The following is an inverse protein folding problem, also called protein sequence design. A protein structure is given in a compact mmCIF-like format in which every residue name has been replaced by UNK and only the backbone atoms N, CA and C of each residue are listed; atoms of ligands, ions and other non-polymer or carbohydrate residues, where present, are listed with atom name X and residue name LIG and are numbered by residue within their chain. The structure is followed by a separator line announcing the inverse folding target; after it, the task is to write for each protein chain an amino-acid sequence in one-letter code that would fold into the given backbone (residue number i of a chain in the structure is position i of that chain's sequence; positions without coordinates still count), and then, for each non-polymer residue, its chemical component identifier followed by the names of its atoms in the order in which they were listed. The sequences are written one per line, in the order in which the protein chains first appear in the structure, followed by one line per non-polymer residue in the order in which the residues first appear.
data_IF_610796188393
#
_entry.id   IF_610796188393
#
_cell.length_a   1.000
_cell.length_b   1.000
_cell.length_c   1.000
_cell.angle_alpha   90.00
_cell.angle_beta   90.00
_cell.angle_gamma   90.00
#
_symmetry.space_group_name_H-M   'P 1'
#
loop_
_entity.id
_entity.type
_entity.pdbx_description
1 polymer ?
#
# COMPACT_ATOMS: atom_id res chain seq x y z
N UNK A 1 -24.87 12.12 6.47
CA UNK A 1 -23.38 11.75 5.74
C UNK A 1 -23.22 10.92 5.07
N UNK A 2 -23.16 10.74 3.72
CA UNK A 2 -23.29 9.57 2.89
C UNK A 2 -22.33 8.51 2.73
N UNK A 3 -22.93 7.54 2.75
CA UNK A 3 -22.08 6.03 3.63
C UNK A 3 -21.01 6.18 2.48
N UNK A 4 -21.40 6.17 0.89
CA UNK A 4 -20.42 6.65 0.19
C UNK A 4 -18.60 7.22 0.02
N UNK A 5 -19.30 8.61 0.58
CA UNK A 5 -18.27 9.54 1.29
C UNK A 5 -17.24 8.85 2.19
N UNK A 6 -17.85 7.84 3.63
CA UNK A 6 -17.26 7.02 4.37
C UNK A 6 -16.21 6.31 3.64
N UNK A 7 -16.52 5.47 2.84
CA UNK A 7 -16.12 4.43 1.87
C UNK A 7 -14.79 5.06 1.42
N UNK A 8 -14.69 6.19 0.70
CA UNK A 8 -13.65 7.31 -0.33
C UNK A 8 -12.81 7.14 0.59
N UNK A 9 -13.37 7.72 1.98
CA UNK A 9 -12.70 8.06 3.09
C UNK A 9 -11.13 7.02 3.44
N UNK A 10 -12.39 5.75 3.83
CA UNK A 10 -11.16 4.66 4.13
C UNK A 10 -10.12 4.56 3.07
N UNK A 11 -10.84 4.18 1.48
CA UNK A 11 -9.83 3.73 0.67
C UNK A 11 -8.65 4.80 1.05
N UNK A 12 -8.42 6.02 1.13
CA UNK A 12 -7.85 6.88 1.08
C UNK A 12 -6.72 6.74 2.03
N UNK A 13 -7.06 6.48 3.27
CA UNK A 13 -6.06 6.15 4.54
C UNK A 13 -5.70 4.80 4.35
N UNK A 14 -6.55 3.89 3.90
CA UNK A 14 -6.22 2.51 3.26
C UNK A 14 -4.62 2.73 2.43
N UNK A 15 -5.03 3.33 1.30
CA UNK A 15 -3.72 3.88 0.51
C UNK A 15 -2.58 3.81 0.71
N UNK A 16 -2.99 5.29 1.60
CA UNK A 16 -1.91 5.98 2.58
C UNK A 16 -1.05 4.99 3.35
N UNK A 17 -1.80 4.33 4.17
CA UNK A 17 -0.86 3.12 5.02
C UNK A 17 -0.17 2.48 3.94
N UNK A 18 -0.69 2.03 2.74
CA UNK A 18 0.09 0.79 1.97
C UNK A 18 1.47 1.99 1.65
N UNK A 19 1.08 3.05 0.90
CA UNK A 19 2.17 3.83 0.33
C UNK A 19 3.07 3.76 1.33
N UNK A 20 3.05 4.24 2.90
CA UNK A 20 3.90 4.44 3.87
C UNK A 20 4.85 3.01 4.41
N UNK A 21 4.22 1.77 3.67
CA UNK A 21 4.22 0.43 3.87
C UNK A 21 5.64 0.23 2.80
N UNK A 22 5.01 0.40 1.38
CA UNK A 22 5.87 0.41 0.62
C UNK A 22 7.22 1.28 0.56
N UNK A 23 7.15 2.32 0.74
CA UNK A 23 8.20 3.59 1.11
C UNK A 23 9.01 2.81 2.06
N UNK A 24 8.73 2.31 3.51
CA UNK A 24 9.74 1.99 4.37
C UNK A 24 10.27 0.17 3.79
N UNK A 25 9.88 0.07 3.42
CA UNK A 25 10.13 -1.38 2.96
C UNK A 25 11.50 -1.30 1.93
N UNK A 26 10.98 -0.26 1.13
CA UNK A 26 12.21 -0.14 0.22
C UNK A 26 13.49 0.44 0.39
N UNK A 27 12.85 1.25 1.46
CA UNK A 27 14.37 1.86 2.07
C UNK A 27 14.85 1.25 2.65
N UNK A 28 14.49 0.26 3.74
CA UNK A 28 14.84 -0.57 4.45
C UNK A 28 15.80 -2.14 3.87
N UNK A 29 15.17 -2.26 3.02
CA UNK A 29 15.72 -3.24 1.73
C UNK A 29 16.79 -3.08 0.70
N UNK A 30 17.00 -1.21 1.10
CA UNK A 30 17.57 -0.73 -0.15
C UNK A 30 19.16 -2.23 -0.74
N UNK A 31 19.52 -2.99 0.28
CA UNK A 31 20.51 -4.00 -0.49
C UNK A 31 19.76 -5.30 -1.87
N UNK A 32 18.51 -5.12 -1.30
CA UNK A 32 17.96 -6.07 -2.16
C UNK A 32 17.02 -4.83 -3.46
N UNK A 33 18.24 -5.41 -4.51
CA UNK A 33 17.55 -4.31 -5.71
C UNK A 33 16.14 -4.34 -6.25
N UNK A 34 15.50 -5.77 -6.13
CA UNK A 34 14.58 -6.25 -6.75
C UNK A 34 13.53 -5.52 -5.71
N UNK A 35 13.32 -5.84 -4.68
CA UNK A 35 12.21 -5.61 -3.52
C UNK A 35 12.19 -3.64 -3.18
N UNK A 36 13.45 -3.17 -3.31
CA UNK A 36 13.50 -1.53 -3.55
C UNK A 36 13.13 -1.01 -4.09
N UNK A 37 13.77 -1.30 -6.05
CA UNK A 37 12.76 -1.09 -7.06
C UNK A 37 11.51 -1.28 -7.58
N UNK A 38 10.68 -2.38 -7.31
CA UNK A 38 9.33 -3.21 -7.19
C UNK A 38 8.76 -1.99 -6.30
N UNK A 39 9.25 -1.98 -4.96
CA UNK A 39 8.55 -1.40 -4.31
C UNK A 39 7.74 0.19 -4.30
N UNK A 40 9.33 0.62 -4.62
CA UNK A 40 9.37 2.41 -5.40
C UNK A 40 8.35 2.32 -6.93
N UNK A 41 8.21 1.44 -7.71
CA UNK A 41 7.22 1.41 -8.39
C UNK A 41 5.67 0.98 -8.22
N UNK A 42 5.44 0.34 -7.06
CA UNK A 42 3.99 0.12 -6.77
C UNK A 42 3.36 1.51 -5.95
N UNK A 43 4.23 1.90 -5.25
CA UNK A 43 4.26 3.35 -4.79
C UNK A 43 3.66 4.11 -5.79
N UNK A 44 3.43 4.51 -6.98
CA UNK A 44 3.38 4.81 -8.08
C UNK A 44 1.47 5.15 -8.33
N UNK A 45 1.39 3.54 -8.11
CA UNK A 45 0.28 3.71 -8.36
C UNK A 45 -0.62 3.61 -7.37
N UNK A 46 -0.02 3.32 -5.90
CA UNK A 46 -1.10 3.89 -4.71
C UNK A 46 -1.24 5.67 -4.21
N UNK A 47 -0.09 6.28 -5.38
CA UNK A 47 0.04 7.31 -5.20
C UNK A 47 -1.28 8.19 -6.48
N UNK A 48 -1.04 7.17 -7.22
CA UNK A 48 -2.52 8.07 -8.59
C UNK A 48 -3.61 7.29 -7.63
N UNK A 49 -3.55 6.57 -6.90
CA UNK A 49 -4.68 6.35 -6.37
C UNK A 49 -5.60 7.00 -5.33
N UNK A 50 -4.22 7.83 -4.78
CA UNK A 50 -5.02 8.76 -3.53
C UNK A 50 -5.29 10.01 -3.92
N UNK A 51 -4.37 10.41 -5.24
CA UNK A 51 -4.83 11.41 -6.22
C UNK A 51 -6.72 11.49 -6.55
N UNK A 52 -6.39 10.71 -7.60
CA UNK A 52 -7.89 10.05 -8.00
C UNK A 52 -8.82 9.90 -6.97
N UNK A 53 -9.07 9.52 -5.79
CA UNK A 53 -9.62 9.52 -4.74
C UNK A 53 -9.99 10.72 -3.99
N UNK A 54 -9.12 11.20 -4.12
CA UNK A 54 -9.24 12.85 -3.34
C UNK A 54 -9.95 14.05 -4.37
N UNK A 55 -9.11 13.56 -5.57
CA UNK A 55 -10.50 14.83 -6.64
C UNK A 55 -11.87 14.04 -6.94
N UNK A 56 -12.25 13.10 -7.14
CA UNK A 56 -13.03 12.56 -6.97
C UNK A 56 -13.67 12.78 -5.39
N UNK A 57 -13.68 12.76 -4.33
CA UNK A 57 -13.86 12.95 -2.84
C UNK A 57 -14.09 14.46 -2.80
N UNK A 58 -13.64 15.27 -3.43
CA UNK A 58 -13.71 16.83 -3.40
C UNK A 58 -14.60 17.66 -4.09
N UNK A 59 -15.10 16.68 -5.03
CA UNK A 59 -16.54 17.11 -5.84
C UNK A 59 -17.61 16.88 -4.89
N UNK A 60 -17.18 15.77 -4.06
CA UNK A 60 -18.59 15.39 -2.82
C UNK A 60 -18.41 15.52 -1.71
N UNK A 61 -17.34 16.91 -1.52
CA UNK A 61 -17.42 17.25 0.02
C UNK A 61 -15.99 16.60 1.18
N UNK A 62 -15.54 15.63 0.33
CA UNK A 62 -14.95 15.30 1.25
C UNK A 62 -13.06 15.14 0.58
N UNK A 63 -12.66 16.30 1.80
CA UNK A 63 -11.24 16.87 1.69
C UNK A 63 -10.69 15.94 2.23
N UNK A 64 -9.75 15.23 0.88
CA UNK A 64 -7.97 14.83 1.83
C UNK A 64 -7.27 14.99 0.42
N UNK A 65 -5.66 15.17 1.21
CA UNK A 65 -4.36 15.39 0.71
C UNK A 65 -4.08 15.01 -0.57
N UNK A 66 -3.92 15.64 -1.80
CA UNK A 66 -3.60 15.76 -2.94
C UNK A 66 -1.99 15.37 -3.05
N UNK A 67 -1.24 15.24 -1.50
CA UNK A 67 0.23 15.60 -1.55
C UNK A 67 1.40 14.55 -2.20
N UNK A 68 2.11 14.02 -2.89
CA UNK A 68 2.85 12.80 -2.82
C UNK A 68 3.58 12.31 -1.50
N UNK A 69 2.86 11.23 -1.42
CA UNK A 69 4.01 10.23 -0.45
C UNK A 69 4.72 10.75 -0.25
N UNK A 70 5.72 10.37 -1.05
CA UNK A 70 7.20 11.54 -0.98
C UNK A 70 7.57 12.55 -0.44
N UNK A 71 6.32 13.85 -0.66
CA UNK A 71 6.38 14.79 -0.27
C UNK A 71 6.29 14.85 1.70
N UNK A 72 5.73 13.76 2.18
CA UNK A 72 5.81 13.53 3.27
C UNK A 72 6.86 13.10 4.06
N UNK A 73 7.80 14.60 4.83
CA UNK A 73 9.08 14.39 4.71
C UNK A 73 9.65 13.55 5.73
N UNK A 74 10.96 13.16 5.86
CA UNK A 74 11.86 11.42 6.16
C UNK A 74 11.63 11.28 7.66
N UNK A 75 10.18 11.97 8.44
CA UNK A 75 10.33 11.75 9.80
C UNK A 75 10.50 10.75 10.13
N UNK A 76 10.21 9.14 9.92
CA UNK A 76 10.16 8.02 10.28
C UNK A 76 11.38 7.12 9.57
N UNK A 77 12.12 7.57 9.25
CA UNK A 77 13.14 6.99 8.21
C UNK A 77 14.33 6.96 9.35
N UNK A 78 14.63 7.92 10.00
CA UNK A 78 15.57 8.24 10.75
C UNK A 78 15.43 7.17 11.64
N UNK A 79 14.09 6.86 12.55
CA UNK A 79 14.11 6.59 14.28
C UNK A 79 14.66 5.23 13.75
N UNK A 80 14.51 4.60 12.71
CA UNK A 80 14.69 2.78 12.67
C UNK A 80 15.90 2.68 12.08
N UNK A 81 17.15 3.48 11.75
CA UNK A 81 18.28 3.11 11.30
C UNK A 81 19.30 2.88 12.35
N UNK A 82 19.27 2.97 13.61
CA UNK A 82 19.47 3.23 15.02
C UNK A 82 19.53 1.30 15.76
N UNK A 83 18.44 1.18 15.25
CA UNK A 83 17.84 -0.62 15.52
C UNK A 83 18.43 -1.41 14.43
N UNK A 84 18.24 -1.13 13.12
CA UNK A 84 19.48 -2.43 12.65
C UNK A 84 20.83 -2.32 12.13
N UNK A 85 21.77 -1.59 13.20
CA UNK A 85 22.70 -1.81 13.28
C UNK A 85 23.34 -3.01 14.61
N UNK A 86 21.84 -3.78 15.36
CA UNK A 86 22.62 -4.58 16.29
C UNK A 86 21.88 -5.87 15.96
N UNK A 87 22.65 -6.58 15.00
CA UNK A 87 22.48 -8.46 15.02
C UNK A 87 22.32 -8.99 13.82
N UNK A 88 23.46 -9.71 13.38
CA UNK A 88 23.75 -10.80 13.01
C UNK A 88 22.84 -11.05 11.82
N UNK A 89 23.08 -11.90 10.65
CA UNK A 89 22.71 -12.08 9.14
C UNK A 89 21.09 -12.67 8.95
N UNK A 90 20.76 -13.61 10.38
CA UNK A 90 19.46 -14.26 10.23
C UNK A 90 18.29 -13.45 10.67
N UNK A 91 18.40 -11.68 11.05
CA UNK A 91 17.65 -10.92 11.41
C UNK A 91 16.75 -10.23 10.26
N UNK A 92 17.56 -10.13 8.49
CA UNK A 92 17.71 -9.41 7.80
C UNK A 92 15.81 -10.12 7.11
N UNK A 93 16.22 -11.70 7.05
CA UNK A 93 15.06 -12.27 5.85
C UNK A 93 14.19 -12.15 7.00
N UNK A 94 14.13 -12.35 8.18
CA UNK A 94 13.00 -12.31 8.79
C UNK A 94 12.46 -11.21 8.82
N UNK A 95 12.76 -10.11 8.95
CA UNK A 95 12.67 -8.55 9.04
C UNK A 95 12.11 -8.45 7.11
N UNK A 96 12.30 -8.77 6.47
CA UNK A 96 11.96 -8.79 5.27
C UNK A 96 10.73 -9.35 4.44
N UNK A 97 10.79 -10.61 5.48
CA UNK A 97 9.20 -11.60 5.81
C UNK A 97 8.13 -10.57 6.18
N UNK A 98 8.28 -9.89 7.64
CA UNK A 98 7.66 -9.24 8.35
C UNK A 98 7.11 -8.52 7.53
N UNK A 99 8.18 -7.60 6.54
CA UNK A 99 7.94 -6.53 5.66
C UNK A 99 6.46 -6.71 4.70
N UNK A 100 7.09 -7.69 3.78
CA UNK A 100 6.32 -8.22 2.99
C UNK A 100 5.37 -8.85 2.94
N UNK A 101 4.71 -9.29 4.59
CA UNK A 101 3.09 -10.08 4.81
C UNK A 101 2.82 -8.62 5.14
N UNK A 102 2.89 -7.68 6.13
CA UNK A 102 2.73 -6.24 5.94
C UNK A 102 2.20 -5.68 4.91
N UNK A 103 2.98 -5.33 3.92
CA UNK A 103 2.33 -5.14 2.50
C UNK A 103 1.22 -5.95 2.08
N UNK A 104 1.31 -7.55 2.09
CA UNK A 104 0.41 -8.03 1.36
C UNK A 104 -0.98 -8.12 2.47
N UNK A 105 -1.04 -7.81 3.72
CA UNK A 105 -2.02 -7.66 4.83
C UNK A 105 -2.87 -5.99 4.03
N UNK A 106 -1.84 -5.14 4.08
CA UNK A 106 -2.51 -3.77 4.03
C UNK A 106 -3.28 -3.53 2.60
N UNK A 107 -2.28 -4.25 1.25
CA UNK A 107 -3.20 -4.62 0.08
C UNK A 107 -4.29 -5.47 -0.14
N UNK A 108 -4.55 -6.16 0.57
CA UNK A 108 -5.99 -6.69 1.19
C UNK A 108 -7.11 -5.86 1.63
N UNK A 109 -6.78 -5.21 2.24
CA UNK A 109 -7.50 -4.21 2.88
C UNK A 109 -8.13 -3.26 2.06
N UNK A 110 -6.98 -3.21 1.21
CA UNK A 110 -7.21 -2.01 0.58
C UNK A 110 -7.92 -2.39 -0.84
N UNK A 111 -8.08 -3.52 -1.15
CA UNK A 111 -9.07 -4.37 -2.36
C UNK A 111 -10.27 -4.62 -1.48
N UNK A 112 -10.67 -4.92 -0.40
CA UNK A 112 -11.82 -5.22 0.05
C UNK A 112 -12.55 -3.85 -0.24
N UNK A 113 -11.42 -3.18 0.33
CA UNK A 113 -12.37 -1.68 0.32
C UNK A 113 -12.42 -1.16 -1.46
N UNK A 114 -11.64 -1.21 -1.80
CA UNK A 114 -12.45 -1.46 -3.75
C UNK A 114 -13.53 -1.33 -4.03
N UNK A 115 -13.83 -3.01 -3.64
CA UNK A 115 -15.14 -3.76 -3.86
C UNK A 115 -15.93 -3.56 -3.19
N UNK A 116 -15.79 -2.88 -2.33
CA UNK A 116 -17.22 -2.45 -1.10
C UNK A 116 -17.53 -1.38 -2.00
N UNK A 117 -16.99 -0.06 -2.75
CA UNK A 117 -17.04 0.96 -3.30
C UNK A 117 -17.68 0.61 -4.40
N UNK A 118 -17.08 -0.41 -5.06
CA UNK A 118 -17.76 -0.70 -6.60
C UNK A 118 -19.44 -1.20 -6.31
N UNK A 119 -18.96 -2.21 -5.18
CA UNK A 119 -20.71 -2.85 -5.08
C UNK A 119 -21.65 -1.56 -4.38
N UNK A 120 -21.48 -0.76 -3.39
CA UNK A 120 -22.04 0.02 -3.40
C UNK A 120 -22.36 1.39 -4.55
N UNK A 121 -21.54 1.51 -5.42
CA UNK A 121 -21.51 2.14 -6.40
C UNK A 121 -22.30 1.97 -7.25
N UNK A 122 -22.21 0.74 -7.37
CA UNK A 122 -23.47 0.02 -8.23
C UNK A 122 -25.04 -0.26 -8.00
N UNK A 123 -25.06 -0.28 -6.49
CA UNK A 123 -26.27 -0.15 -5.38
C UNK A 123 -27.23 1.29 -5.37
N UNK A 124 -25.99 2.22 -6.09
CA UNK A 124 -26.44 3.74 -5.92
C UNK A 124 -26.31 4.18 -7.65
N UNK A 125 -26.19 3.47 -8.14
CA UNK A 125 -26.18 4.04 -9.64
C UNK A 125 -24.73 5.21 -9.81
N UNK A 126 -24.53 5.28 -9.00
CA UNK A 126 -22.76 5.89 -9.21
C UNK A 126 -22.17 5.62 -10.08
N UNK A 127 -22.12 6.21 -11.42
CA UNK A 127 -20.98 5.47 -12.39
C UNK A 127 -19.84 6.55 -12.49
N UNK A 128 -19.79 7.63 -11.70
CA UNK A 128 -18.24 7.72 -11.63
C UNK A 128 -17.50 6.97 -10.13
N UNK A 129 -18.11 6.27 -9.66
CA UNK A 129 -17.61 5.63 -8.36
C UNK A 129 -16.90 4.31 -8.96
N UNK A 130 -18.05 3.59 -9.77
CA UNK A 130 -17.96 2.57 -10.12
C UNK A 130 -16.26 2.43 -11.34
N UNK A 131 -16.48 3.25 -11.80
CA UNK A 131 -15.06 3.17 -12.96
C UNK A 131 -14.13 3.88 -12.05
N UNK A 132 -13.92 4.67 -11.08
CA UNK A 132 -13.31 4.48 -9.96
C UNK A 132 -12.31 3.22 -9.39
N UNK A 133 -13.51 2.38 -8.98
CA UNK A 133 -13.31 1.30 -8.38
C UNK A 133 -12.70 0.24 -9.54
N UNK A 134 -13.09 0.26 -10.52
CA UNK A 134 -13.02 -0.82 -11.82
C UNK A 134 -11.25 -0.38 -12.65
N UNK A 135 -10.88 0.98 -12.18
CA UNK A 135 -9.73 1.37 -12.59
C UNK A 135 -8.42 0.95 -11.66
N UNK A 136 -9.01 1.31 -10.26
CA UNK A 136 -7.95 1.48 -9.24
C UNK A 136 -7.83 -0.34 -8.79
N UNK A 137 -8.75 -0.84 -8.16
CA UNK A 137 -8.88 -2.22 -7.76
C UNK A 137 -8.01 -3.36 -8.85
N UNK A 138 -7.47 -3.55 -9.90
CA UNK A 138 -6.89 -4.60 -10.60
C UNK A 138 -5.45 -4.31 -10.25
N UNK A 139 -4.79 -2.75 -10.04
CA UNK A 139 -3.69 -2.40 -9.44
C UNK A 139 -3.59 -2.78 -8.10
N UNK A 140 -4.26 -2.67 -7.18
CA UNK A 140 -4.37 -3.15 -5.75
C UNK A 140 -4.40 -4.73 -5.95
N UNK A 141 -4.69 -5.71 -6.69
CA UNK A 141 -4.68 -6.98 -6.99
C UNK A 141 -3.15 -7.37 -7.30
N UNK A 142 -2.57 -6.53 -8.25
CA UNK A 142 -1.07 -6.72 -8.97
C UNK A 142 -0.42 -6.67 -7.44
N UNK A 143 -0.39 -5.33 -7.21
CA UNK A 143 0.47 -5.20 -5.61
C UNK A 143 0.67 -5.96 -4.67
N UNK A 144 -1.36 -6.94 -4.53
CA UNK A 144 -1.07 -7.64 -3.13
C UNK A 144 -0.56 -9.36 -4.14
N UNK A 145 -0.81 -9.71 -5.05
CA UNK A 145 -0.27 -11.19 -5.35
C UNK A 145 1.40 -10.91 -5.53
N UNK A 146 1.93 -9.62 -5.72
CA UNK A 146 3.08 -9.65 -5.96
C UNK A 146 4.16 -9.83 -4.52
N UNK A 147 3.30 -9.25 -3.61
CA UNK A 147 3.84 -9.21 -1.85
C UNK A 147 3.53 -10.80 -1.79
N UNK A 148 2.77 -11.43 -1.96
CA UNK A 148 2.32 -13.04 -1.49
C UNK A 148 3.45 -14.08 -2.25
N UNK A 149 3.88 -13.40 -3.51
CA UNK A 149 4.84 -14.28 -4.57
C UNK A 149 6.15 -14.07 -3.46
N UNK A 150 6.14 -12.84 -3.39
CA UNK A 150 7.69 -12.72 -2.16
C UNK A 150 8.02 -12.87 -1.01
N UNK A 151 6.88 -12.86 -0.67
CA UNK A 151 6.69 -13.85 0.55
C UNK A 151 6.61 -15.37 0.56
N UNK A 152 6.61 -16.04 -0.19
CA UNK A 152 6.50 -17.23 -1.14
C UNK A 152 8.10 -17.69 -1.22
N UNK A 153 8.51 -17.24 -1.58
CA UNK A 153 10.15 -16.64 -2.21
C UNK A 153 11.33 -16.63 -1.34
N UNK A 154 10.86 -15.51 -0.13
CA UNK A 154 11.67 -15.48 0.55
C UNK A 154 11.65 -15.98 2.35
N UNK A 155 10.40 -17.06 2.38
CA UNK A 155 9.84 -17.80 3.79
C UNK A 155 11.13 -19.40 3.53
N UNK A 156 10.88 -19.73 2.95
CA UNK A 156 12.17 -21.21 3.15
C UNK A 156 13.24 -20.73 3.08
N UNK A 157 14.23 -19.26 2.86
CA UNK A 157 15.45 -19.31 3.35
C UNK A 157 15.25 -18.38 4.68
N UNK A 158 14.73 -17.34 5.12
CA UNK A 158 14.29 -16.86 6.08
C UNK A 158 14.04 -17.86 7.33
N UNK A 159 13.60 -19.48 7.15
CA UNK A 159 12.92 -20.28 8.43
C UNK A 159 13.95 -21.30 8.59
N UNK A 160 14.30 -21.84 7.22
CA UNK A 160 15.77 -23.20 7.16
C UNK A 160 16.62 -22.65 7.60
N UNK A 161 17.18 -21.57 7.94
CA UNK A 161 18.39 -21.27 7.66
C UNK A 161 18.87 -21.47 9.77
N UNK A 162 19.97 -22.31 9.87
CA UNK A 162 19.31 -22.51 11.26
C UNK A 162 20.75 -21.74 11.99
#
# INVERSE_FOLDING_TARGET
MNDLNTVLGEIHRSETRLGKLLIRTADRHRTDHEVHHVCRDLMVWTDEHRCRVAEVGARRGVRRSRAPLTAIGPVEALRHKAADLVGRRHRPALLLLRDLRSVYRQAAVVSVNWEVLAQAAQAAEDSELLELATRCHPETLRQMRWANAKVKETAPQAVATP
#
